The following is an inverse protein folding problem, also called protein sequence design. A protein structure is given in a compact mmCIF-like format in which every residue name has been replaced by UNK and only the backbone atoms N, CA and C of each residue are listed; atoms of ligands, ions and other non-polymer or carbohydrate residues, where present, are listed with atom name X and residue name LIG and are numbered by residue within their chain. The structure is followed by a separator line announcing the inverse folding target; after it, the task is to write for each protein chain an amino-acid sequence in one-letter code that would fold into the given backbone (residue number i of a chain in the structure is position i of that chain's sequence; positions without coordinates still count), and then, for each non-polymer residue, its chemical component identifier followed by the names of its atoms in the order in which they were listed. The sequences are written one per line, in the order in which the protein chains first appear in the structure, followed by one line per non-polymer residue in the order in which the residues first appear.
data_IF_939216246931
#
_entry.id   IF_939216246931
#
_cell.length_a   1.000
_cell.length_b   1.000
_cell.length_c   1.000
_cell.angle_alpha   90.00
_cell.angle_beta   90.00
_cell.angle_gamma   90.00
#
_symmetry.space_group_name_H-M   'P 1'
#
loop_
_entity.id
_entity.type
_entity.pdbx_description
1 polymer ?
#
# COMPACT_ATOMS: atom_id res chain seq x y z
N UNK A 1 11.22 16.88 -25.30
CA UNK A 1 10.13 17.17 -24.35
C UNK A 1 9.64 16.09 -23.53
N UNK A 2 9.74 16.21 -22.02
CA UNK A 2 9.00 15.17 -21.07
C UNK A 2 8.38 15.15 -21.05
N UNK A 3 7.26 14.80 -20.56
CA UNK A 3 6.05 15.20 -19.00
C UNK A 3 6.65 13.97 -18.31
N UNK A 4 6.23 14.51 -16.86
CA UNK A 4 6.88 13.93 -15.66
C UNK A 4 5.55 14.19 -14.92
N UNK A 5 5.23 13.20 -13.73
CA UNK A 5 4.22 13.01 -13.49
C UNK A 5 4.55 12.29 -12.04
N UNK A 6 4.34 12.83 -10.85
CA UNK A 6 4.83 12.75 -9.59
C UNK A 6 3.51 12.82 -8.57
N UNK A 7 3.13 12.07 -7.88
CA UNK A 7 2.19 12.27 -6.31
C UNK A 7 2.77 12.60 -5.52
N UNK A 8 1.59 13.99 -4.97
CA UNK A 8 2.25 14.47 -3.63
C UNK A 8 2.21 13.84 -2.27
N UNK A 9 2.96 13.97 -1.47
CA UNK A 9 2.79 13.66 0.22
C UNK A 9 1.94 14.60 1.09
N UNK A 10 0.65 14.06 1.13
CA UNK A 10 -0.50 14.67 1.78
C UNK A 10 -1.75 14.08 1.18
N UNK A 11 -2.45 13.82 2.51
CA UNK A 11 -3.31 12.99 2.87
C UNK A 11 -4.69 13.71 3.52
N UNK A 12 -4.51 14.37 3.13
CA UNK A 12 -5.77 15.08 3.58
C UNK A 12 -6.89 14.85 2.27
N UNK A 13 -7.71 13.96 3.51
CA UNK A 13 -9.16 13.50 3.21
C UNK A 13 -8.99 12.04 1.91
N UNK A 14 -8.15 11.50 2.47
CA UNK A 14 -7.78 10.36 1.52
C UNK A 14 -8.49 9.19 3.04
N UNK A 15 -8.76 7.51 2.87
CA UNK A 15 -9.20 6.93 3.64
C UNK A 15 -8.30 5.54 3.61
N UNK A 16 -7.14 5.87 4.29
CA UNK A 16 -6.16 4.22 4.12
C UNK A 16 -7.28 3.37 4.85
N UNK A 17 -6.73 2.15 4.35
CA UNK A 17 -7.20 0.81 5.38
C UNK A 17 -5.88 0.20 5.24
N UNK A 18 -5.28 -0.17 6.55
CA UNK A 18 -4.39 -1.16 6.89
C UNK A 18 -4.11 -2.20 7.34
N UNK A 19 -4.01 -3.58 6.49
CA UNK A 19 -3.77 -4.80 7.19
C UNK A 19 -3.03 -5.59 7.82
N UNK A 20 -2.73 -5.77 9.16
CA UNK A 20 -2.11 -6.25 9.67
C UNK A 20 -2.08 -7.63 10.23
N UNK A 21 -1.11 -8.61 9.92
CA UNK A 21 -0.63 -9.66 10.73
C UNK A 21 -0.70 -10.03 12.17
N UNK A 22 -1.17 -10.51 12.95
CA UNK A 22 -0.98 -10.74 14.26
C UNK A 22 0.21 -11.64 14.53
N UNK A 23 0.41 -12.80 14.04
CA UNK A 23 1.52 -13.53 13.75
C UNK A 23 2.93 -12.68 13.88
N UNK A 24 3.52 -12.61 14.69
CA UNK A 24 4.75 -11.68 14.78
C UNK A 24 4.63 -10.22 15.52
N UNK A 25 3.72 -10.35 16.32
CA UNK A 25 2.93 -8.62 16.40
C UNK A 25 3.70 -8.16 17.76
N UNK A 26 4.93 -8.25 18.06
CA UNK A 26 6.69 -7.95 18.18
C UNK A 26 6.61 -7.06 17.37
N UNK A 27 6.74 -7.25 16.57
CA UNK A 27 7.16 -6.55 14.86
C UNK A 27 6.07 -6.06 14.31
N UNK A 28 5.31 -6.28 14.37
CA UNK A 28 3.70 -5.88 13.40
C UNK A 28 3.15 -4.98 13.87
N UNK A 29 3.42 -4.91 15.31
CA UNK A 29 2.74 -3.99 15.67
C UNK A 29 3.57 -2.67 15.48
N UNK A 30 4.84 -2.60 15.46
CA UNK A 30 5.34 -1.90 15.44
C UNK A 30 5.63 -1.22 14.10
N UNK A 31 5.44 -1.72 12.79
CA UNK A 31 5.10 -1.49 11.64
C UNK A 31 3.60 -0.75 11.98
N UNK A 32 3.05 -0.75 12.12
CA UNK A 32 1.19 -0.20 12.70
C UNK A 32 1.81 0.92 13.29
N UNK A 33 2.24 0.67 13.91
CA UNK A 33 2.59 2.22 15.04
C UNK A 33 3.69 3.10 13.82
N UNK A 34 4.22 2.86 12.73
CA UNK A 34 5.06 3.76 12.18
C UNK A 34 4.01 4.35 10.58
N UNK A 35 3.52 3.36 10.08
CA UNK A 35 2.26 3.32 9.40
C UNK A 35 1.48 4.59 9.72
N UNK A 36 0.92 4.61 11.25
CA UNK A 36 0.26 5.40 11.62
C UNK A 36 0.82 6.90 11.61
N UNK A 37 1.87 6.86 12.43
CA UNK A 37 2.69 8.12 12.45
C UNK A 37 3.32 8.96 11.20
N UNK A 38 3.20 8.14 10.33
CA UNK A 38 3.62 8.38 8.82
C UNK A 38 2.15 9.50 8.54
N UNK A 39 0.63 8.43 8.66
CA UNK A 39 -0.19 8.92 7.71
C UNK A 39 -0.91 10.29 8.58
N UNK A 40 -0.90 10.59 10.11
CA UNK A 40 -1.02 11.58 10.62
C UNK A 40 -0.17 12.64 10.65
N UNK A 41 1.27 12.51 10.65
CA UNK A 41 2.22 13.57 10.18
C UNK A 41 2.09 14.17 8.59
N UNK A 42 1.18 13.13 7.66
CA UNK A 42 0.68 14.11 6.45
C UNK A 42 -0.63 14.12 6.00
N UNK A 43 -1.48 14.77 7.41
CA UNK A 43 -2.98 15.04 7.35
C UNK A 43 -3.98 14.17 7.42
N UNK A 44 -3.37 12.48 6.87
CA UNK A 44 -4.68 12.11 7.43
C UNK A 44 -5.42 12.19 8.33
N UNK A 45 -6.67 12.39 8.78
CA UNK A 45 -7.30 11.70 9.86
C UNK A 45 -7.41 10.68 10.48
N UNK A 46 -7.37 10.56 11.75
CA UNK A 46 -7.29 9.24 12.44
C UNK A 46 -8.13 8.81 12.48
N UNK A 47 -9.60 9.62 12.19
CA UNK A 47 -11.07 8.84 12.05
C UNK A 47 -11.30 7.76 10.81
N UNK A 48 -10.51 8.28 9.59
CA UNK A 48 -10.43 7.72 8.22
C UNK A 48 -9.79 6.47 8.14
N UNK A 49 -8.81 6.29 8.90
CA UNK A 49 -8.01 4.81 8.72
C UNK A 49 -8.86 3.63 9.73
N UNK A 50 -8.91 2.43 8.79
CA UNK A 50 -9.59 1.80 9.30
C UNK A 50 -8.26 0.44 9.50
N UNK A 51 -8.13 -0.15 10.42
CA UNK A 51 -7.13 -1.62 10.58
C UNK A 51 -7.86 -2.63 10.51
N UNK A 52 -7.25 -3.61 9.60
CA UNK A 52 -7.81 -4.58 9.68
C UNK A 52 -6.65 -5.70 10.70
N UNK A 53 -7.06 -6.47 11.47
CA UNK A 53 -6.16 -7.42 11.60
C UNK A 53 -6.75 -8.98 11.27
N UNK A 54 -5.27 -9.71 10.56
CA UNK A 54 -5.37 -11.03 9.76
C UNK A 54 -4.77 -11.81 10.95
N UNK A 55 -5.18 -13.39 11.05
CA UNK A 55 -4.02 -14.28 11.31
C UNK A 55 -2.26 -14.50 11.19
N UNK A 56 -2.26 -14.20 9.95
CA UNK A 56 -0.73 -14.40 9.18
C UNK A 56 -1.20 -13.23 8.03
N UNK A 57 0.56 -13.44 7.66
CA UNK A 57 0.77 -12.88 6.46
C UNK A 57 0.31 -13.59 5.04
N UNK A 58 0.08 -14.70 5.22
CA UNK A 58 -0.70 -15.39 4.23
C UNK A 58 -2.39 -15.12 3.90
N UNK A 59 -2.93 -14.53 5.23
CA UNK A 59 -4.11 -14.12 4.80
C UNK A 59 -4.44 -12.47 4.34
N UNK A 60 -3.01 -12.03 4.42
CA UNK A 60 -3.01 -10.54 3.61
C UNK A 60 -3.25 -10.05 2.26
N UNK A 61 -3.16 -11.11 1.65
CA UNK A 61 -3.37 -10.54 -0.36
C UNK A 61 -5.15 -10.80 -0.03
N UNK A 62 -5.80 -11.87 0.44
CA UNK A 62 -7.01 -12.33 -0.13
C UNK A 62 -7.93 -11.74 0.90
N UNK A 63 -7.70 -10.74 1.91
CA UNK A 63 -8.64 -9.38 2.62
C UNK A 63 -8.17 -8.58 1.82
N UNK A 64 -6.78 -7.98 1.55
CA UNK A 64 -6.64 -6.93 0.79
C UNK A 64 -7.21 -6.82 -0.67
N UNK A 65 -7.31 -7.35 -1.47
CA UNK A 65 -7.99 -7.55 -2.68
C UNK A 65 -9.50 -7.37 -2.31
N UNK A 66 -9.99 -8.13 -1.50
CA UNK A 66 -11.60 -7.81 -0.32
C UNK A 66 -11.80 -6.31 -0.59
N UNK A 67 -10.77 -5.68 0.60
CA UNK A 67 -11.08 -4.49 1.30
C UNK A 67 -10.91 -3.67 -0.13
N UNK A 68 -9.67 -3.57 -1.46
CA UNK A 68 -9.41 -2.93 -2.12
C UNK A 68 -10.87 -2.76 -3.22
N UNK A 69 -11.91 -3.87 -3.15
CA UNK A 69 -12.75 -4.09 -4.56
C UNK A 69 -13.70 -3.23 -3.58
N UNK A 70 -13.97 -3.12 -2.19
CA UNK A 70 -15.48 -2.27 -1.88
C UNK A 70 -15.21 -1.23 -2.25
N UNK A 71 -14.57 -0.17 -2.44
CA UNK A 71 -14.55 1.54 -3.05
C UNK A 71 -14.75 1.63 -2.02
N UNK A 72 -14.36 1.51 -0.87
CA UNK A 72 -14.69 2.53 0.40
C UNK A 72 -13.15 3.11 0.96
N UNK A 73 -11.93 2.61 0.04
CA UNK A 73 -10.89 2.92 0.65
C UNK A 73 -10.24 3.63 -0.88
N UNK A 74 -9.16 4.37 -0.17
CA UNK A 74 -8.30 5.38 -1.43
C UNK A 74 -7.66 4.36 -1.31
N UNK A 75 -6.31 3.82 -0.48
CA UNK A 75 -5.59 3.13 -0.35
C UNK A 75 -5.58 1.39 0.50
N UNK A 76 -4.73 1.16 0.40
CA UNK A 76 -4.66 -0.71 0.74
C UNK A 76 -2.82 -0.85 1.09
N UNK A 77 -2.40 -0.78 2.66
CA UNK A 77 -1.61 -0.93 3.13
C UNK A 77 -1.45 -2.27 3.98
N UNK A 78 -0.02 -3.26 3.36
CA UNK A 78 -0.44 -4.83 3.92
C UNK A 78 1.09 -4.39 4.86
N UNK A 79 0.85 -5.02 6.14
CA UNK A 79 2.12 -4.81 7.16
C UNK A 79 1.98 -6.56 7.82
N UNK A 80 2.90 -6.94 7.87
CA UNK A 80 3.61 -8.14 8.46
C UNK A 80 4.88 -8.21 8.59
N UNK A 81 5.09 -9.98 9.53
CA UNK A 81 6.77 -10.45 9.54
C UNK A 81 6.49 -11.70 9.30
N UNK A 82 7.27 -12.05 8.48
CA UNK A 82 7.93 -13.31 8.37
C UNK A 82 9.17 -13.77 8.61
N UNK A 83 9.42 -14.65 9.37
CA UNK A 83 10.60 -14.88 9.65
C UNK A 83 11.19 -15.95 9.75
N UNK A 84 12.79 -16.41 8.58
CA UNK A 84 12.43 -17.73 8.57
C UNK A 84 12.77 -18.43 10.10
N UNK A 85 12.29 -19.67 9.81
CA UNK A 85 12.70 -20.97 10.73
C UNK A 85 13.09 -21.74 10.45
N UNK A 86 13.19 -23.50 10.68
CA UNK A 86 13.66 -24.30 10.12
C UNK A 86 13.23 -25.14 9.05
N UNK A 87 12.10 -24.67 8.87
CA UNK A 87 11.67 -25.46 7.35
C UNK A 87 11.33 -24.65 6.39
N UNK A 88 11.10 -24.88 4.77
CA UNK A 88 10.69 -24.43 3.73
C UNK A 88 9.40 -23.26 3.83
N UNK A 89 8.60 -23.44 5.05
CA UNK A 89 7.39 -22.87 5.50
C UNK A 89 7.40 -21.43 5.31
N UNK A 90 8.99 -20.69 5.10
CA UNK A 90 9.05 -19.28 4.94
C UNK A 90 8.73 -18.93 3.86
N UNK A 91 9.51 -20.07 3.02
CA UNK A 91 9.40 -19.53 1.39
C UNK A 91 8.27 -19.23 0.57
N UNK A 92 7.42 -20.16 1.10
CA UNK A 92 5.70 -20.20 0.63
C UNK A 92 5.39 -19.41 1.32
N UNK A 93 5.30 -18.82 2.81
CA UNK A 93 4.63 -17.85 2.88
C UNK A 93 4.98 -16.29 2.68
N UNK A 94 6.00 -16.10 2.58
CA UNK A 94 6.94 -15.15 1.90
C UNK A 94 6.37 -14.46 0.59
N UNK A 95 6.94 -15.75 -0.64
CA UNK A 95 6.37 -15.55 -1.86
C UNK A 95 5.32 -15.43 -2.34
N UNK A 96 4.23 -16.38 -1.59
CA UNK A 96 2.95 -16.34 -2.10
C UNK A 96 2.27 -14.81 -1.53
N UNK A 97 2.59 -14.08 -0.02
CA UNK A 97 1.82 -12.75 0.11
C UNK A 97 2.55 -12.02 -0.53
N UNK A 98 3.77 -11.92 -0.89
CA UNK A 98 4.49 -10.56 -1.94
C UNK A 98 3.27 -10.94 -3.31
N UNK A 99 3.47 -12.30 -3.73
CA UNK A 99 3.03 -12.58 -5.67
C UNK A 99 1.29 -12.13 -4.86
N UNK A 100 0.70 -12.58 -4.32
CA UNK A 100 -0.83 -12.17 -3.74
C UNK A 100 -1.04 -11.03 -3.61
N UNK A 101 -0.17 -9.74 -2.69
CA UNK A 101 -0.61 -8.24 -2.35
C UNK A 101 -0.02 -7.80 -4.09
N UNK A 102 0.61 -8.62 -5.01
CA UNK A 102 1.19 -7.81 -5.94
C UNK A 102 0.03 -8.05 -6.61
N UNK A 103 -0.96 -9.28 -6.74
CA UNK A 103 -1.83 -9.60 -7.77
C UNK A 103 -3.16 -8.64 -7.00
N UNK A 104 -3.32 -8.48 -6.26
CA UNK A 104 -4.46 -7.64 -5.81
C UNK A 104 -4.19 -5.86 -6.09
N UNK A 105 -3.57 -5.64 -6.15
CA UNK A 105 -2.51 -3.90 -6.32
C UNK A 105 -3.11 -4.17 -8.23
N UNK A 106 -2.96 -4.95 -9.01
CA UNK A 106 -2.77 -5.05 -10.67
C UNK A 106 -4.57 -5.53 -10.88
N UNK A 107 -5.41 -6.09 -9.94
CA UNK A 107 -6.59 -6.44 -10.13
C UNK A 107 -7.21 -5.45 -9.65
N UNK A 108 -7.37 -4.23 -8.61
CA UNK A 108 -8.09 -3.32 -8.67
C UNK A 108 -7.68 -2.38 -9.22
N UNK A 109 -8.52 -1.18 -8.87
CA UNK A 109 -8.25 0.04 -9.11
C UNK A 109 -7.94 1.48 -8.00
N UNK A 110 -7.37 0.64 -7.15
CA UNK A 110 -6.34 1.17 -5.57
C UNK A 110 -5.46 0.71 -5.66
N UNK A 111 -4.38 1.17 -5.00
CA UNK A 111 -3.14 1.06 -4.80
C UNK A 111 -3.10 0.28 -3.47
N UNK A 112 -2.33 -1.05 -3.55
CA UNK A 112 -2.33 -1.92 -2.57
C UNK A 112 -0.40 -1.82 -2.36
N UNK A 113 -0.57 -1.46 -1.34
CA UNK A 113 1.06 -1.96 -0.93
C UNK A 113 1.95 -2.88 -0.14
N UNK A 114 2.85 -2.79 0.05
CA UNK A 114 3.36 -4.17 0.03
C UNK A 114 4.55 -3.67 1.08
N UNK A 115 3.85 -3.96 2.87
CA UNK A 115 4.79 -3.35 4.06
C UNK A 115 5.69 -4.66 4.48
N UNK A 116 5.57 -6.26 4.29
CA UNK A 116 5.43 -6.97 5.00
C UNK A 116 7.47 -7.55 5.21
N UNK A 117 7.36 -7.21 6.43
CA UNK A 117 9.05 -8.58 6.91
C UNK A 117 9.66 -9.22 6.19
N UNK A 118 9.99 -9.43 5.29
CA UNK A 118 10.69 -10.76 5.26
C UNK A 118 12.44 -11.01 5.66
N UNK A 119 12.53 -11.78 6.47
CA UNK A 119 13.91 -11.73 7.16
C UNK A 119 14.27 -13.31 7.82
N UNK A 120 15.50 -13.32 7.78
CA UNK A 120 16.54 -14.62 7.74
C UNK A 120 16.76 -14.72 9.67
N UNK A 121 16.47 -14.05 10.20
CA UNK A 121 16.55 -13.67 11.73
C UNK A 121 15.68 -12.28 12.26
N UNK A 122 15.49 -12.65 13.59
CA UNK A 122 14.71 -12.01 14.85
C UNK A 122 15.07 -10.26 14.74
N UNK A 123 16.88 -10.37 14.49
CA UNK A 123 17.57 -8.97 14.65
C UNK A 123 17.01 -8.23 13.37
N UNK A 124 17.18 -8.69 12.35
CA UNK A 124 17.19 -8.39 11.09
C UNK A 124 15.15 -7.81 11.03
N UNK A 125 14.69 -8.42 11.53
CA UNK A 125 13.08 -8.08 11.66
C UNK A 125 13.15 -6.36 12.06
N UNK A 126 13.70 -6.70 13.49
CA UNK A 126 13.42 -5.94 14.51
C UNK A 126 14.28 -4.22 13.27
N UNK A 127 15.36 -4.23 13.15
CA UNK A 127 16.10 -3.58 12.33
C UNK A 127 15.23 -2.84 11.50
N UNK A 128 14.36 -3.58 10.60
CA UNK A 128 13.28 -2.78 9.63
C UNK A 128 12.11 -2.28 10.54
N UNK A 129 11.93 -2.56 11.52
CA UNK A 129 10.66 -2.01 12.57
C UNK A 129 11.03 -0.87 13.58
N UNK A 130 11.47 -0.03 13.13
CA UNK A 130 11.84 1.04 13.43
C UNK A 130 13.04 1.74 14.62
N UNK A 131 14.27 0.86 14.24
CA UNK A 131 15.77 0.89 15.14
C UNK A 131 16.58 1.22 14.17
N UNK A 132 17.32 0.69 13.46
CA UNK A 132 18.35 0.80 12.27
C UNK A 132 18.30 1.15 11.17
N UNK A 133 17.45 0.32 10.66
CA UNK A 133 16.96 0.58 9.15
C UNK A 133 15.70 0.91 8.70
N UNK A 134 15.45 2.15 9.60
CA UNK A 134 14.14 2.83 9.65
C UNK A 134 12.75 1.71 9.85
N UNK A 135 11.72 2.10 9.29
CA UNK A 135 10.46 1.51 9.58
C UNK A 135 9.53 1.03 8.49
N UNK A 136 9.37 -0.15 8.26
CA UNK A 136 8.71 -0.51 7.13
C UNK A 136 7.61 -0.06 6.92
N UNK A 137 6.91 -0.06 8.16
CA UNK A 137 5.18 0.45 8.02
C UNK A 137 5.30 2.22 7.61
N UNK A 138 6.11 2.59 8.32
CA UNK A 138 6.31 4.35 8.10
C UNK A 138 6.42 4.12 5.97
N UNK A 139 7.44 3.63 5.89
CA UNK A 139 7.55 3.57 4.21
C UNK A 139 6.92 3.34 3.29
N UNK A 140 5.94 2.33 3.87
CA UNK A 140 4.54 1.59 3.16
C UNK A 140 3.42 2.56 2.80
N UNK A 141 3.43 3.29 4.30
CA UNK A 141 2.25 4.23 4.30
C UNK A 141 2.60 5.56 3.26
N UNK A 142 4.03 6.06 3.40
CA UNK A 142 4.25 7.07 2.59
C UNK A 142 4.34 6.56 1.21
N UNK A 143 4.29 5.46 0.72
CA UNK A 143 4.32 4.56 -0.86
C UNK A 143 2.85 5.30 -1.09
N UNK A 144 2.04 4.97 -0.22
CA UNK A 144 0.41 4.41 -0.05
C UNK A 144 -0.15 5.83 -0.37
N UNK A 145 0.75 6.92 0.34
CA UNK A 145 0.43 8.68 -0.09
C UNK A 145 0.37 9.11 -1.35
N UNK A 146 1.66 8.41 -2.03
CA UNK A 146 2.16 9.17 -3.26
C UNK A 146 1.64 8.79 -4.31
N UNK A 147 1.32 7.01 -3.97
CA UNK A 147 0.25 6.18 -4.99
C UNK A 147 -1.15 6.68 -5.44
N UNK A 148 -1.75 7.17 -4.15
CA UNK A 148 -2.92 7.37 -4.01
C UNK A 148 -3.05 8.59 -5.07
N UNK A 149 -2.57 9.85 -4.65
CA UNK A 149 -2.01 11.31 -5.23
C UNK A 149 -1.68 10.81 -6.83
N UNK A 150 -0.83 9.88 -7.08
CA UNK A 150 -0.96 9.48 -8.69
C UNK A 150 -2.10 9.00 -9.12
N UNK A 151 -2.56 8.20 -8.53
CA UNK A 151 -3.77 7.90 -8.94
C UNK A 151 -5.13 8.57 -9.61
N UNK A 152 -5.14 9.53 -8.59
CA UNK A 152 -5.81 10.72 -8.68
C UNK A 152 -5.95 11.71 -9.98
N UNK A 153 -4.19 11.57 -9.77
CA UNK A 153 -3.89 12.54 -11.00
C UNK A 153 -3.80 11.65 -12.31
N UNK A 154 -3.84 10.74 -12.52
CA UNK A 154 -4.43 9.56 -13.69
C UNK A 154 -5.27 10.11 -14.11
N UNK A 155 -6.73 9.74 -13.08
CA UNK A 155 -7.56 9.54 -13.22
C UNK A 155 -8.43 11.38 -14.06
N UNK A 156 -7.67 12.30 -13.68
CA UNK A 156 -7.96 13.54 -13.71
C UNK A 156 -7.19 13.61 -15.18
N UNK A 157 -5.99 12.95 -15.19
CA UNK A 157 -5.48 13.39 -17.23
C UNK A 157 -6.05 12.46 -18.09
N UNK A 158 -6.96 11.38 -17.74
CA UNK A 158 -7.73 10.54 -18.22
C UNK A 158 -8.88 11.30 -18.98
N UNK A 159 -9.41 11.91 -17.72
CA UNK A 159 -11.04 12.94 -17.60
C UNK A 159 -10.61 13.88 -18.81
N UNK A 160 -9.91 14.73 -18.92
CA UNK A 160 -9.29 15.98 -19.69
C UNK A 160 -8.97 16.17 -20.92
N UNK A 161 -8.87 14.79 -21.44
CA UNK A 161 -8.56 14.08 -23.14
C UNK A 161 -9.66 13.53 -23.02
N UNK A 162 -10.85 12.92 -22.42
CA UNK A 162 -12.30 12.55 -23.25
C UNK A 162 -12.77 14.13 -23.49
N UNK A 163 -12.74 14.70 -22.65
CA UNK A 163 -13.50 16.49 -23.47
C UNK A 163 -12.82 16.68 -24.31
N UNK A 164 -11.51 16.29 -25.23
CA UNK A 164 -11.34 17.23 -26.23
C UNK A 164 -12.23 17.38 -27.49
N UNK A 165 -12.45 17.97 -27.83
CA UNK A 165 -13.54 17.55 -29.14
C UNK A 165 -12.57 17.19 -30.73
N UNK A 166 -13.34 16.32 -31.24
CA UNK A 166 -12.46 15.50 -31.92
C UNK A 166 -12.28 16.70 -32.97
N UNK A 167 -11.27 16.82 -34.07
CA UNK A 167 -10.98 17.89 -34.85
C UNK A 167 -12.01 17.04 -36.20
N UNK A 168 -13.27 17.90 -36.23
CA UNK A 168 -13.87 17.77 -37.06
C UNK A 168 -13.39 18.79 -38.37
N UNK A 169 -12.44 17.86 -39.42
CA UNK A 169 -13.53 18.55 -40.62
C UNK A 169 -12.97 20.00 -41.14
N UNK A 170 -11.75 20.31 -41.77
CA UNK A 170 -11.47 21.23 -42.83
C UNK A 170 -11.35 20.28 -44.47
N UNK A 171 -12.48 18.98 -45.07
CA UNK A 171 -12.51 19.51 -46.27
C UNK A 171 -12.66 20.65 -47.01
N UNK A 172 -11.61 20.97 -47.85
CA UNK A 172 -10.97 21.98 -48.45
C UNK A 172 -11.40 21.33 -50.30
N UNK A 173 -12.70 21.72 -50.47
CA UNK A 173 -12.67 21.48 -51.75
C UNK A 173 -12.22 22.91 -52.50
#
# INVERSE_FOLDING_TARGET
MTWIHEGKLDGEGIRPAIIVSRFNSFITGKLLEGALDCLERHNVDTDDIDVFWVPGAWEIPALALRVADTGLFDCVICLGAVIRGETPHFEYVSAESAKGVAQAAMLTDVPVVYGIVTADTVEQAVDRAGTKSGNRGFDAAMTALEMTALYDHLADLESSREEAPGEEGEDKD
#
